data_IF_914104131719
#
_entry.id   IF_914104131719
#
_cell.length_a   1.000
_cell.length_b   1.000
_cell.length_c   1.000
_cell.angle_alpha   90.00
_cell.angle_beta   90.00
_cell.angle_gamma   90.00
#
_symmetry.space_group_name_H-M   'P 1'
#
loop_
_entity.id
_entity.type
_entity.pdbx_description
1 polymer ?
#
# COMPACT_ATOMS: atom_id res chain seq x y z
N UNK A 1 13.47 22.84 -30.94
CA UNK A 1 12.70 21.20 -31.01
C UNK A 1 13.72 20.30 -30.61
N UNK A 2 13.50 19.76 -29.48
CA UNK A 2 14.19 18.57 -28.83
C UNK A 2 14.11 16.97 -29.04
N UNK A 3 14.88 16.58 -29.67
CA UNK A 3 14.47 15.20 -29.85
C UNK A 3 14.09 14.25 -29.02
N UNK A 4 13.30 13.65 -29.07
CA UNK A 4 12.79 12.62 -28.07
C UNK A 4 13.35 11.30 -28.52
N UNK A 5 14.57 11.04 -27.24
CA UNK A 5 14.88 9.82 -27.41
C UNK A 5 14.38 8.62 -26.91
N UNK A 6 14.07 7.95 -27.91
CA UNK A 6 13.15 6.70 -27.59
C UNK A 6 13.91 5.93 -26.11
N UNK A 7 13.32 5.85 -25.08
CA UNK A 7 13.81 4.50 -24.51
C UNK A 7 13.52 3.26 -24.38
N UNK A 8 14.30 2.72 -24.59
CA UNK A 8 14.96 1.01 -25.08
C UNK A 8 14.43 0.24 -23.50
N UNK A 9 13.67 -0.14 -23.39
CA UNK A 9 13.45 -1.21 -21.65
C UNK A 9 13.99 -2.10 -22.01
N UNK A 10 14.76 -2.83 -21.25
CA UNK A 10 14.79 -4.35 -20.72
C UNK A 10 13.85 -5.43 -21.05
N UNK A 11 13.91 -6.44 -21.43
CA UNK A 11 12.64 -7.03 -21.79
C UNK A 11 12.14 -7.36 -20.07
N UNK A 12 12.97 -7.46 -19.53
CA UNK A 12 13.15 -8.09 -17.88
C UNK A 12 12.23 -6.92 -17.17
N UNK A 13 13.09 -5.72 -17.27
CA UNK A 13 11.49 -5.13 -16.90
C UNK A 13 10.62 -4.52 -17.78
N UNK A 14 10.58 -4.61 -18.77
CA UNK A 14 9.18 -4.60 -19.48
C UNK A 14 7.89 -5.96 -18.88
N UNK A 15 8.22 -7.21 -18.50
CA UNK A 15 7.62 -7.99 -18.04
C UNK A 15 7.35 -7.72 -16.62
N UNK A 16 8.18 -6.87 -15.73
CA UNK A 16 7.85 -6.72 -14.03
C UNK A 16 6.99 -5.85 -14.52
N UNK A 17 7.26 -4.58 -15.48
CA UNK A 17 5.90 -3.31 -15.46
C UNK A 17 4.74 -4.37 -15.71
N UNK A 18 4.69 -5.14 -16.71
CA UNK A 18 3.56 -6.26 -17.25
C UNK A 18 2.99 -6.23 -15.91
N UNK A 19 3.19 -7.04 -15.09
CA UNK A 19 2.80 -8.06 -14.21
C UNK A 19 2.48 -7.27 -13.08
N UNK A 20 2.98 -5.94 -12.90
CA UNK A 20 2.57 -4.94 -12.04
C UNK A 20 1.19 -4.03 -12.40
N UNK A 21 1.18 -3.96 -13.59
CA UNK A 21 0.24 -3.49 -13.98
C UNK A 21 -1.02 -4.17 -14.21
N UNK A 22 -0.75 -5.84 -14.26
CA UNK A 22 -1.87 -6.87 -14.12
C UNK A 22 -2.84 -6.63 -12.39
N UNK A 23 -1.75 -7.01 -11.74
CA UNK A 23 -2.00 -6.86 -10.76
C UNK A 23 -2.97 -5.96 -10.16
N UNK A 24 -2.39 -4.34 -10.39
CA UNK A 24 -2.83 -3.32 -10.63
C UNK A 24 -4.22 -3.40 -11.24
N UNK A 25 -4.56 -4.19 -12.04
CA UNK A 25 -6.01 -4.32 -12.78
C UNK A 25 -6.33 -5.28 -12.00
N UNK A 26 -6.10 -6.48 -11.60
CA UNK A 26 -6.79 -7.57 -10.93
C UNK A 26 -7.18 -6.42 -9.20
N UNK A 27 -6.67 -5.78 -8.62
CA UNK A 27 -6.73 -5.39 -7.56
C UNK A 27 -8.06 -4.08 -7.66
N UNK A 28 -8.14 -3.47 -8.85
CA UNK A 28 -8.84 -2.71 -9.13
C UNK A 28 -9.95 -3.01 -9.56
N UNK A 29 -9.93 -4.04 -10.01
CA UNK A 29 -11.74 -4.94 -10.47
C UNK A 29 -12.02 -5.34 -9.07
N UNK A 30 -10.91 -6.13 -8.45
CA UNK A 30 -11.71 -7.02 -7.34
C UNK A 30 -12.39 -5.50 -6.39
N UNK A 31 -11.52 -4.54 -6.08
CA UNK A 31 -12.34 -3.33 -5.22
C UNK A 31 -13.46 -2.99 -5.87
N UNK A 32 -13.48 -2.81 -7.59
CA UNK A 32 -15.03 -1.68 -8.34
C UNK A 32 -15.83 -2.69 -7.96
N UNK A 33 -15.67 -4.54 -7.80
CA UNK A 33 -17.21 -5.50 -8.01
C UNK A 33 -17.86 -5.49 -6.63
N UNK A 34 -16.88 -5.03 -5.85
CA UNK A 34 -17.33 -4.98 -3.95
C UNK A 34 -17.96 -4.12 -3.65
N UNK A 35 -17.56 -2.84 -4.35
CA UNK A 35 -17.70 -1.21 -4.09
C UNK A 35 -17.11 -1.15 -2.54
N UNK A 36 -15.93 -1.17 -2.01
CA UNK A 36 -15.93 -1.26 -0.39
C UNK A 36 -15.67 -0.31 -0.20
N UNK A 37 -16.49 0.59 0.58
CA UNK A 37 -16.52 1.78 1.55
C UNK A 37 -15.53 1.53 2.30
N UNK A 38 -14.46 0.58 2.72
CA UNK A 38 -13.62 0.32 3.44
C UNK A 38 -12.31 -0.62 3.17
N UNK A 39 -11.53 -0.76 2.70
CA UNK A 39 -10.35 -1.71 2.16
C UNK A 39 -9.87 -1.77 3.99
N UNK A 40 -9.77 -3.52 4.40
CA UNK A 40 -9.93 -4.43 5.34
C UNK A 40 -8.50 -4.54 5.61
N UNK A 41 -8.04 -4.58 6.64
CA UNK A 41 -6.45 -5.57 6.49
C UNK A 41 -6.04 -6.80 5.96
N UNK A 42 -7.69 -8.00 6.20
CA UNK A 42 -7.55 -9.32 5.29
C UNK A 42 -7.66 -8.57 3.60
N UNK A 43 -8.05 -7.83 2.92
CA UNK A 43 -8.01 -7.57 1.53
C UNK A 43 -6.31 -7.07 1.00
N UNK A 44 -5.94 -6.32 1.81
CA UNK A 44 -4.49 -6.17 1.72
C UNK A 44 -4.06 -7.12 1.82
N UNK A 45 -4.21 -8.04 2.94
CA UNK A 45 -3.02 -9.86 2.76
C UNK A 45 -3.65 -10.53 1.56
N UNK A 46 -4.86 -10.49 1.21
CA UNK A 46 -5.32 -11.29 0.06
C UNK A 46 -4.67 -10.65 -1.54
N UNK A 47 -4.16 -9.15 -1.37
CA UNK A 47 -3.65 -8.67 -2.62
C UNK A 47 -1.79 -8.87 -2.56
N UNK A 48 -1.23 -8.74 -1.30
CA UNK A 48 -0.21 -9.01 -1.41
C UNK A 48 0.34 -10.91 -1.21
N UNK A 49 -0.79 -11.72 -1.43
CA UNK A 49 -0.63 -13.25 -0.73
C UNK A 49 0.31 -13.18 0.76
N UNK A 50 -0.38 -12.92 1.29
CA UNK A 50 -0.05 -12.07 3.36
C UNK A 50 -1.02 -12.92 4.36
N UNK A 51 -0.90 -13.67 5.04
CA UNK A 51 -1.68 -14.35 5.95
C UNK A 51 -2.13 -12.21 6.82
N UNK A 52 -3.00 -12.01 7.09
CA UNK A 52 -3.41 -11.17 8.28
C UNK A 52 -2.80 -10.90 9.30
N UNK A 53 -1.96 -11.57 9.66
CA UNK A 53 -0.82 -11.70 10.84
C UNK A 53 0.13 -10.93 10.13
N UNK A 54 0.70 -11.35 8.87
CA UNK A 54 1.67 -11.00 8.60
C UNK A 54 2.09 -9.18 8.05
N UNK A 55 0.91 -8.89 7.74
CA UNK A 55 -0.04 -7.62 7.31
C UNK A 55 0.35 -6.52 8.68
N UNK A 56 -0.03 -6.87 9.97
CA UNK A 56 -0.01 -6.65 11.10
C UNK A 56 1.40 -6.07 11.14
N UNK A 57 2.14 -7.11 11.03
CA UNK A 57 3.80 -7.26 11.79
C UNK A 57 4.04 -6.30 10.25
N UNK A 58 3.88 -5.83 9.20
CA UNK A 58 4.49 -4.63 8.05
C UNK A 58 3.70 -3.64 7.87
N UNK A 59 3.90 -2.60 9.15
CA UNK A 59 2.94 -1.60 8.94
C UNK A 59 2.46 -0.74 8.32
N UNK A 60 4.10 -0.35 7.33
CA UNK A 60 3.98 0.50 6.11
C UNK A 60 2.82 -0.29 5.32
N UNK A 61 2.26 -1.20 5.24
CA UNK A 61 1.41 -1.44 4.46
C UNK A 61 -0.20 -1.34 4.17
N UNK A 62 -0.28 -0.34 5.71
CA UNK A 62 -1.27 0.39 6.10
C UNK A 62 -1.55 2.07 5.91
N UNK A 63 -2.03 2.62 6.10
CA UNK A 63 -2.46 4.01 6.44
C UNK A 63 -2.06 4.20 7.63
N UNK A 64 -1.63 5.56 7.83
CA UNK A 64 -1.25 5.77 9.31
C UNK A 64 -0.69 4.64 10.30
N UNK A 65 0.22 3.73 9.24
CA UNK A 65 1.20 2.59 9.74
C UNK A 65 -0.16 1.72 10.70
N UNK A 66 -1.30 1.47 10.45
CA UNK A 66 -2.04 0.92 10.95
C UNK A 66 -2.47 1.64 12.54
N UNK A 67 -2.28 2.72 12.72
CA UNK A 67 -2.08 3.46 13.98
C UNK A 67 -4.25 3.73 13.79
N UNK A 68 -4.44 3.70 15.08
CA UNK A 68 -5.53 4.96 15.24
C UNK A 68 -5.51 6.55 15.34
N UNK A 69 -6.71 6.93 14.86
CA UNK A 69 -6.48 8.95 14.56
C UNK A 69 -7.00 8.99 16.06
N UNK A 70 -7.83 8.29 16.73
CA UNK A 70 -7.90 8.60 18.39
C UNK A 70 -7.15 7.94 19.08
N UNK A 71 -6.84 8.33 20.42
CA UNK A 71 -5.76 7.52 20.57
C UNK A 71 -6.49 6.58 21.97
N UNK A 72 -7.74 7.24 22.24
CA UNK A 72 -8.53 6.95 23.53
C UNK A 72 -9.30 4.93 22.88
N UNK A 73 -9.12 5.18 21.56
CA UNK A 73 -9.69 3.68 21.27
C UNK A 73 -8.54 2.54 21.20
N UNK A 74 -9.11 1.22 21.87
CA UNK A 74 -8.41 0.66 22.53
C UNK A 74 -8.05 -0.23 20.92
N UNK A 75 -6.75 -0.72 20.68
CA UNK A 75 -6.49 -1.36 19.71
C UNK A 75 -5.57 -1.21 18.29
N UNK A 76 -5.51 -1.99 17.46
CA UNK A 76 -4.86 -1.41 15.50
C UNK A 76 -6.26 -0.83 15.07
N UNK A 77 -6.02 0.33 14.03
CA UNK A 77 -7.06 0.44 12.94
C UNK A 77 -7.02 -0.99 12.31
N UNK A 78 -8.25 -0.81 11.74
CA UNK A 78 -8.39 -2.20 10.63
C UNK A 78 -9.09 -1.90 9.71
N UNK A 79 -9.13 -1.22 8.95
CA UNK A 79 -9.84 -0.65 7.88
C UNK A 79 -9.96 0.67 7.80
N UNK A 80 -9.82 1.27 6.43
CA UNK A 80 -9.53 2.54 6.04
C UNK A 80 -10.43 2.75 4.99
N UNK A 81 -10.86 4.10 4.65
CA UNK A 81 -11.56 4.42 3.30
C UNK A 81 -10.87 4.07 1.89
N UNK A 82 -12.23 3.94 0.90
CA UNK A 82 -11.18 3.17 -0.12
C UNK A 82 -10.53 3.88 -0.85
N UNK A 83 -10.71 5.89 -1.22
CA UNK A 83 -9.64 6.37 -1.47
C UNK A 83 -8.42 6.49 -0.59
N UNK A 84 -8.52 6.70 1.24
CA UNK A 84 -7.54 6.99 1.86
C UNK A 84 -6.84 5.55 1.64
N UNK A 85 -6.69 4.83 1.36
CA UNK A 85 -6.19 2.99 0.89
C UNK A 85 -5.26 3.13 -0.40
N UNK A 86 -6.34 4.01 -1.76
CA UNK A 86 -5.64 3.98 -2.57
C UNK A 86 -4.44 5.41 -2.59
N UNK A 87 -4.56 6.22 -2.00
CA UNK A 87 -3.79 7.25 -1.72
C UNK A 87 -2.48 7.16 -1.18
N UNK A 88 -2.94 6.12 -0.03
CA UNK A 88 -1.67 5.23 0.24
C UNK A 88 -0.42 4.18 -0.45
N UNK A 89 -1.81 3.81 -1.23
CA UNK A 89 -0.72 3.06 -2.22
C UNK A 89 -0.37 3.55 -3.16
N UNK A 90 0.09 4.54 -3.48
CA UNK A 90 0.60 5.44 -4.41
C UNK A 90 1.49 6.01 -4.31
N UNK A 91 2.11 6.02 -2.65
CA UNK A 91 3.20 5.83 -2.55
C UNK A 91 4.33 5.25 -2.65
N UNK A 92 5.72 4.86 -3.35
CA UNK A 92 6.55 3.70 -3.38
C UNK A 92 6.78 3.22 -1.92
N UNK A 93 6.79 1.83 -2.23
CA UNK A 93 6.97 1.00 -0.98
C UNK A 93 8.02 1.59 0.04
N UNK A 94 9.38 1.80 -0.28
CA UNK A 94 10.48 1.76 0.20
C UNK A 94 10.26 3.30 0.06
N UNK A 95 9.77 4.64 0.70
CA UNK A 95 8.78 5.95 0.63
C UNK A 95 8.17 5.43 2.11
N UNK A 96 6.76 4.30 1.85
CA UNK A 96 6.32 4.09 3.15
C UNK A 96 7.30 3.01 4.27
N UNK A 97 8.27 2.57 3.78
CA UNK A 97 9.32 2.04 4.88
C UNK A 97 9.75 3.37 5.44
N UNK A 98 10.44 3.87 4.59
CA UNK A 98 11.25 5.09 5.53
C UNK A 98 10.36 6.07 6.12
N UNK A 99 9.05 6.53 5.65
CA UNK A 99 8.00 7.26 6.47
C UNK A 99 7.99 6.11 8.24
N UNK A 100 7.86 4.40 7.78
CA UNK A 100 7.66 4.43 9.02
C UNK A 100 8.58 4.55 10.05
N UNK A 101 9.95 3.89 9.72
CA UNK A 101 11.07 4.09 10.50
C UNK A 101 11.19 5.33 11.13
N UNK A 102 11.22 6.34 10.39
CA UNK A 102 11.03 7.93 11.05
C UNK A 102 10.10 8.28 11.95
N UNK A 103 8.77 7.39 11.81
CA UNK A 103 7.37 7.69 12.81
C UNK A 103 8.04 6.94 13.66
N UNK A 104 8.93 5.92 13.74
CA UNK A 104 8.67 5.01 15.05
C UNK A 104 10.64 5.31 15.82
N UNK A 105 11.18 6.18 15.05
CA UNK A 105 12.31 6.80 15.62
C UNK A 105 11.56 7.58 16.64
N UNK A 106 10.71 8.51 16.04
CA UNK A 106 10.52 9.85 16.87
C UNK A 106 9.95 9.18 18.09
N UNK A 107 8.88 8.22 18.02
CA UNK A 107 7.75 7.49 19.49
C UNK A 107 8.92 6.85 20.47
N UNK A 108 10.01 6.48 19.86
CA UNK A 108 11.00 6.23 21.05
C UNK A 108 11.84 6.89 21.70
N UNK A 109 12.34 8.38 21.28
CA UNK A 109 12.33 9.59 21.93
C UNK A 109 11.51 10.13 22.71
N UNK A 110 10.37 9.60 22.82
CA UNK A 110 8.84 10.53 23.77
C UNK A 110 8.80 9.59 24.50
#
# INVERSE_FOLDING_TARGET
>A
MGKIDGYIIPAVEYDRFKEIEVKYKELTNLLEFNDPVFVTVNMIGNTFGMTRQEVINKPWLMPNFGHRDNPAQKGKKRFWHYGEYLDWVAIPIDERMKMYRDYSRKQNRE
#
